data_IF_068061097152
#
_entry.id   IF_068061097152
#
_cell.length_a   1.000
_cell.length_b   1.000
_cell.length_c   1.000
_cell.angle_alpha   90.00
_cell.angle_beta   90.00
_cell.angle_gamma   90.00
#
_symmetry.space_group_name_H-M   'P 1'
#
loop_
_entity.id
_entity.type
_entity.pdbx_description
1 polymer ?
#
# COMPACT_ATOMS: atom_id res chain seq x y z
N UNK A 1 4.15 -12.68 -19.81
CA UNK A 1 4.15 -11.13 -18.71
C UNK A 1 2.77 -11.03 -18.18
N UNK A 2 1.24 -10.72 -19.09
CA UNK A 2 0.53 -10.82 -17.68
C UNK A 2 0.10 -12.11 -16.78
N UNK A 3 -0.22 -13.19 -17.01
CA UNK A 3 0.44 -14.27 -16.16
C UNK A 3 0.89 -14.32 -14.68
N UNK A 4 2.22 -13.33 -14.82
CA UNK A 4 2.78 -12.68 -13.68
C UNK A 4 1.83 -12.00 -12.85
N UNK A 5 1.20 -10.83 -13.21
CA UNK A 5 0.54 -9.85 -12.53
C UNK A 5 -0.35 -10.86 -11.58
N UNK A 6 -1.44 -11.71 -12.38
CA UNK A 6 -2.74 -12.85 -11.26
C UNK A 6 -2.17 -13.30 -10.28
N UNK A 7 -0.93 -13.90 -10.93
CA UNK A 7 0.12 -14.63 -9.87
C UNK A 7 0.60 -14.37 -8.83
N UNK A 8 1.21 -12.82 -8.91
CA UNK A 8 1.83 -12.09 -7.74
C UNK A 8 -0.03 -11.09 -7.07
N UNK A 9 -0.93 -11.48 -8.13
CA UNK A 9 -1.82 -10.34 -7.07
C UNK A 9 -2.74 -11.34 -6.52
N UNK A 10 -2.34 -12.70 -6.67
CA UNK A 10 -3.10 -14.10 -5.71
C UNK A 10 -1.90 -14.12 -4.62
N UNK A 11 -0.57 -14.05 -4.50
CA UNK A 11 -0.15 -13.82 -3.53
C UNK A 11 -0.12 -12.65 -2.76
N UNK A 12 -0.66 -12.02 -3.19
CA UNK A 12 -0.98 -10.12 -2.21
C UNK A 12 -2.08 -10.61 -1.28
N UNK A 13 -2.75 -11.23 -2.25
CA UNK A 13 -4.11 -11.44 -1.42
C UNK A 13 -3.72 -12.29 -0.04
N UNK A 14 -3.32 -13.83 -0.32
CA UNK A 14 -2.82 -14.43 0.77
C UNK A 14 -1.97 -13.91 1.74
N UNK A 15 -1.07 -13.08 1.39
CA UNK A 15 -0.50 -12.12 2.24
C UNK A 15 -1.12 -11.16 3.02
N UNK A 16 -2.45 -10.68 2.72
CA UNK A 16 -3.29 -9.28 3.10
C UNK A 16 -4.46 -10.50 4.05
N UNK A 17 -4.14 -11.68 3.79
CA UNK A 17 -5.29 -12.69 4.86
C UNK A 17 -4.84 -12.76 6.08
N UNK A 18 -3.97 -13.05 5.75
CA UNK A 18 -2.32 -13.95 6.68
C UNK A 18 -1.74 -12.31 7.96
N UNK A 19 -1.72 -11.01 7.28
CA UNK A 19 -1.81 -9.71 8.09
C UNK A 19 -3.34 -9.93 8.54
N UNK A 20 -4.36 -9.93 8.23
CA UNK A 20 -5.77 -9.92 8.79
C UNK A 20 -6.17 -10.79 10.15
N UNK A 21 -5.76 -12.06 9.97
CA UNK A 21 -5.53 -12.68 10.76
C UNK A 21 -4.72 -12.89 12.17
N UNK A 22 -3.19 -12.71 11.74
CA UNK A 22 -2.45 -12.13 12.70
C UNK A 22 -2.58 -10.31 13.42
N UNK A 23 -3.50 -9.84 12.72
CA UNK A 23 -3.81 -8.60 13.73
C UNK A 23 -5.11 -8.60 14.26
N UNK A 24 -5.86 -9.73 13.97
CA UNK A 24 -6.91 -10.04 14.81
C UNK A 24 -6.80 -10.54 16.46
N UNK A 25 -5.35 -11.61 16.05
CA UNK A 25 -5.21 -12.37 17.22
C UNK A 25 -4.61 -11.52 17.63
N UNK A 26 -3.05 -10.69 17.50
CA UNK A 26 -2.05 -10.34 18.51
C UNK A 26 -2.26 -8.60 18.70
N UNK A 27 -3.15 -8.34 18.24
CA UNK A 27 -3.32 -6.58 17.99
C UNK A 27 -4.90 -6.11 18.61
N UNK A 28 -5.62 -6.80 18.03
CA UNK A 28 -7.13 -6.34 18.12
C UNK A 28 -7.45 -6.54 19.53
N UNK A 29 -8.10 -5.56 20.31
CA UNK A 29 -8.78 -5.93 21.66
C UNK A 29 -10.36 -5.75 21.13
N UNK A 30 -11.11 -5.40 20.12
CA UNK A 30 -12.64 -6.28 20.23
C UNK A 30 -12.98 -6.22 18.89
N UNK A 31 -13.76 -7.05 18.69
CA UNK A 31 -15.02 -7.27 17.36
C UNK A 31 -14.84 -6.14 16.32
N UNK A 32 -14.66 -6.16 15.50
CA UNK A 32 -14.74 -5.11 14.41
C UNK A 32 -13.95 -3.98 15.19
N UNK A 33 -12.29 -4.29 15.40
CA UNK A 33 -11.28 -3.24 15.72
C UNK A 33 -10.90 -2.73 14.28
N UNK A 34 -11.13 -1.58 14.18
CA UNK A 34 -10.40 -0.54 12.68
C UNK A 34 -9.24 -1.05 12.18
N UNK A 35 -8.05 -1.47 12.99
CA UNK A 35 -6.85 -2.18 13.02
C UNK A 35 -6.84 -3.72 11.63
N UNK A 36 -7.57 -4.83 12.34
CA UNK A 36 -7.87 -6.00 11.46
C UNK A 36 -8.94 -5.66 10.51
N UNK A 37 -9.86 -4.98 10.72
CA UNK A 37 -10.89 -4.72 9.76
C UNK A 37 -10.46 -4.11 8.49
N UNK A 38 -9.30 -2.86 8.50
CA UNK A 38 -8.05 -2.61 7.62
C UNK A 38 -8.07 -3.56 6.50
N UNK A 39 -7.18 -4.72 7.14
CA UNK A 39 -6.54 -5.66 6.12
C UNK A 39 -7.73 -6.53 5.98
N UNK A 40 -8.79 -6.57 6.21
CA UNK A 40 -9.59 -7.30 5.38
C UNK A 40 -10.81 -6.23 4.44
N UNK A 41 -10.28 -5.27 4.85
CA UNK A 41 -11.20 -4.01 3.75
C UNK A 41 -10.22 -4.40 2.22
N UNK A 42 -8.84 -4.13 2.66
CA UNK A 42 -7.56 -4.44 1.50
C UNK A 42 -7.51 -5.90 0.81
N UNK A 43 -7.75 -7.02 1.82
CA UNK A 43 -7.98 -8.16 0.94
C UNK A 43 -9.51 -8.10 -0.18
N UNK A 44 -10.44 -7.62 0.94
CA UNK A 44 -11.76 -7.63 -0.15
C UNK A 44 -11.63 -6.40 -1.55
N UNK A 45 -10.66 -5.60 -1.38
CA UNK A 45 -10.17 -4.94 -2.59
C UNK A 45 -8.91 -5.46 -3.37
N UNK A 46 -8.28 -6.13 -2.80
CA UNK A 46 -7.57 -7.44 -3.66
C UNK A 46 -7.80 -8.66 -4.70
N UNK A 47 -8.81 -9.00 -3.58
CA UNK A 47 -10.19 -9.96 -4.43
C UNK A 47 -10.94 -9.55 -5.45
N UNK A 48 -10.91 -7.83 -5.51
CA UNK A 48 -12.12 -7.73 -6.59
C UNK A 48 -10.52 -6.90 -8.06
N UNK A 49 -9.90 -7.05 -7.65
CA UNK A 49 -8.96 -6.50 -8.55
C UNK A 49 -8.35 -8.20 -9.06
N UNK A 50 -7.79 -8.99 -8.54
CA UNK A 50 -7.69 -10.41 -8.79
C UNK A 50 -8.93 -10.93 -9.94
N UNK A 51 -9.90 -10.68 -9.31
CA UNK A 51 -11.61 -10.97 -10.51
C UNK A 51 -11.56 -10.21 -11.72
N UNK A 52 -11.53 -8.24 -11.74
CA UNK A 52 -10.82 -8.13 -13.00
C UNK A 52 -9.85 -8.33 -13.61
N UNK A 53 -8.24 -8.66 -12.98
CA UNK A 53 -7.70 -9.42 -13.72
C UNK A 53 -7.80 -10.70 -14.78
N UNK A 54 -8.41 -11.36 -13.95
CA UNK A 54 -8.73 -12.96 -14.00
C UNK A 54 -9.96 -13.13 -15.58
N UNK A 55 -10.55 -11.25 -15.29
CA UNK A 55 -11.43 -11.62 -16.91
C UNK A 55 -10.96 -10.84 -17.98
N UNK A 56 -9.74 -9.69 -17.61
CA UNK A 56 -9.26 -9.51 -18.75
C UNK A 56 -8.17 -11.04 -19.62
N UNK A 57 -7.48 -11.02 -18.82
CA UNK A 57 -7.20 -12.54 -19.19
C UNK A 57 -8.09 -13.85 -20.01
N UNK A 58 -9.20 -13.86 -19.56
CA UNK A 58 -9.81 -14.99 -19.87
C UNK A 58 -10.61 -14.31 -21.23
N UNK A 59 -10.72 -13.07 -21.10
CA UNK A 59 -11.35 -12.46 -22.29
C UNK A 59 -10.69 -12.49 -23.65
N UNK A 60 -9.06 -11.86 -23.20
CA UNK A 60 -8.42 -11.28 -24.28
C UNK A 60 -7.40 -12.61 -24.67
N UNK A 61 -6.97 -13.40 -23.87
CA UNK A 61 -6.08 -14.72 -23.79
C UNK A 61 -7.04 -15.78 -24.60
N UNK A 62 -8.46 -15.67 -25.01
CA UNK A 62 -9.13 -16.34 -25.57
C UNK A 62 -9.02 -16.71 -26.80
N UNK A 63 -9.10 -18.11 -27.66
CA UNK A 63 -8.27 -18.23 -28.92
C UNK A 63 -9.57 -17.62 -29.54
N UNK A 64 -10.68 -16.76 -29.44
CA UNK A 64 -11.99 -16.09 -30.09
C UNK A 64 -11.39 -14.73 -30.62
N UNK A 65 -10.06 -14.52 -29.92
CA UNK A 65 -10.20 -12.76 -30.25
C UNK A 65 -8.63 -12.95 -31.05
N UNK A 66 -8.69 -12.53 -32.24
CA UNK A 66 -7.73 -11.95 -32.83
C UNK A 66 -6.74 -11.17 -32.13
N UNK A 67 -5.64 -11.23 -31.76
CA UNK A 67 -5.01 -10.38 -30.70
C UNK A 67 -4.12 -9.80 -31.60
N UNK A 68 -4.09 -8.30 -31.86
CA UNK A 68 -3.46 -7.46 -32.56
C UNK A 68 -2.24 -6.52 -31.57
N UNK A 69 -1.12 -6.04 -32.23
CA UNK A 69 -0.16 -5.38 -30.67
C UNK A 69 -1.06 -4.18 -30.19
N UNK A 70 -1.92 -3.64 -31.26
CA UNK A 70 -3.01 -2.75 -30.55
C UNK A 70 -3.56 -2.75 -29.40
N UNK A 71 -4.08 -4.13 -29.70
CA UNK A 71 -5.20 -4.71 -28.78
C UNK A 71 -4.08 -5.76 -27.23
N UNK A 72 -3.19 -5.91 -27.68
CA UNK A 72 -2.25 -5.98 -26.21
C UNK A 72 -1.60 -5.01 -25.72
N UNK A 73 -1.51 -3.96 -26.25
CA UNK A 73 -1.29 -2.29 -25.51
C UNK A 73 -2.78 -1.97 -24.82
N UNK A 74 -3.75 -1.87 -25.13
CA UNK A 74 -4.71 -1.93 -24.39
C UNK A 74 -4.56 -2.38 -23.02
N UNK A 75 -4.66 -3.51 -23.30
CA UNK A 75 -5.22 -4.69 -22.39
C UNK A 75 -3.87 -4.27 -21.11
N UNK A 76 -2.69 -4.07 -22.03
CA UNK A 76 -1.98 -4.06 -20.55
C UNK A 76 -1.80 -2.32 -20.10
N UNK A 77 -2.43 -1.73 -20.81
CA UNK A 77 -2.91 -0.57 -20.17
C UNK A 77 -4.35 -0.95 -19.09
N UNK A 78 -5.04 -1.07 -19.28
CA UNK A 78 -6.25 -1.42 -18.76
C UNK A 78 -5.81 -2.34 -17.29
N UNK A 79 -5.07 -3.45 -17.52
CA UNK A 79 -4.60 -4.14 -16.68
C UNK A 79 -3.47 -3.11 -15.42
N UNK A 80 -3.06 -2.19 -16.20
CA UNK A 80 -1.78 -1.32 -15.02
C UNK A 80 -2.63 -0.36 -14.33
N UNK A 81 -4.09 0.41 -15.15
CA UNK A 81 -5.02 0.80 -14.52
C UNK A 81 -5.49 0.36 -13.55
N UNK A 82 -5.91 -0.41 -13.53
CA UNK A 82 -6.65 -1.57 -12.21
C UNK A 82 -5.70 -1.61 -11.12
N UNK A 83 -4.49 -2.13 -11.28
CA UNK A 83 -3.54 -2.24 -10.27
C UNK A 83 -3.12 -0.55 -9.76
N UNK A 84 -2.93 0.40 -10.52
CA UNK A 84 -2.74 1.78 -9.62
C UNK A 84 -4.03 1.82 -9.14
N UNK A 85 -5.06 1.83 -9.42
CA UNK A 85 -6.14 1.96 -8.88
C UNK A 85 -6.28 1.39 -7.33
N UNK A 86 -6.10 -0.03 -7.36
CA UNK A 86 -5.58 -0.73 -6.02
C UNK A 86 -4.42 0.15 -5.05
N UNK A 87 -3.64 0.15 -5.58
CA UNK A 87 -2.72 0.50 -4.83
C UNK A 87 -3.20 2.28 -4.06
N UNK A 88 -3.87 3.19 -4.93
CA UNK A 88 -4.25 4.04 -4.49
C UNK A 88 -5.24 4.10 -3.39
N UNK A 89 -5.96 3.21 -3.16
CA UNK A 89 -7.26 2.45 -2.26
C UNK A 89 -7.07 1.91 -1.37
N UNK A 90 -5.57 1.38 -1.26
CA UNK A 90 -4.55 0.90 -0.61
C UNK A 90 -3.96 1.75 0.43
N UNK A 91 -3.29 2.43 0.00
CA UNK A 91 -2.83 3.73 1.11
C UNK A 91 -4.14 4.57 1.35
N UNK A 92 -5.06 4.51 0.83
CA UNK A 92 -5.99 5.85 1.22
C UNK A 92 -6.43 4.97 2.44
N UNK A 93 -6.73 3.29 2.50
CA UNK A 93 -7.44 2.79 3.57
C UNK A 93 -6.26 2.88 4.85
N UNK A 94 -5.34 2.72 4.74
CA UNK A 94 -4.45 2.33 5.92
C UNK A 94 -4.24 4.35 6.23
N UNK A 95 -4.18 5.51 5.46
CA UNK A 95 -4.50 6.57 5.89
C UNK A 95 -5.59 6.80 6.50
N UNK A 96 -6.34 6.38 6.29
CA UNK A 96 -7.54 6.35 7.22
C UNK A 96 -7.69 5.29 8.97
N UNK A 97 -6.75 3.93 8.86
CA UNK A 97 -6.88 3.61 9.56
C UNK A 97 -5.69 4.08 10.99
N UNK A 98 -4.82 4.14 9.83
CA UNK A 98 -3.55 4.86 10.98
C UNK A 98 -4.15 6.18 11.95
N UNK A 99 -5.05 6.85 11.38
CA UNK A 99 -5.19 7.88 12.06
C UNK A 99 -6.55 7.43 13.27
N UNK A 100 -6.95 5.94 13.25
CA UNK A 100 -7.78 5.86 14.03
C UNK A 100 -6.95 5.10 15.01
N UNK A 101 -5.59 4.24 14.74
CA UNK A 101 -5.04 3.78 15.16
C UNK A 101 -4.47 4.27 16.21
N UNK A 102 -3.91 5.34 15.97
CA UNK A 102 -3.18 6.56 16.95
C UNK A 102 -3.67 7.06 17.78
N UNK A 103 -5.05 7.05 17.63
CA UNK A 103 -6.29 7.48 18.91
C UNK A 103 -6.60 6.11 19.71
N UNK A 104 -6.64 5.18 19.39
CA UNK A 104 -6.88 3.80 19.76
C UNK A 104 -5.40 3.71 21.29
N UNK A 105 -4.16 4.42 20.67
CA UNK A 105 -2.53 4.18 21.46
C UNK A 105 -2.97 5.83 21.91
N UNK A 106 -3.80 6.29 22.62
CA UNK A 106 -3.69 7.40 23.41
C UNK A 106 -3.13 7.24 24.05
N UNK A 107 -2.31 8.28 24.64
CA UNK A 107 -0.95 7.89 26.10
C UNK A 107 0.32 7.85 25.17
N UNK A 108 0.32 7.03 24.10
CA UNK A 108 1.68 6.55 23.81
C UNK A 108 2.86 7.79 22.86
N UNK A 109 2.04 9.44 23.69
CA UNK A 109 2.80 10.46 22.76
C UNK A 109 2.82 10.77 21.44
N UNK A 110 2.06 9.99 20.64
CA UNK A 110 2.14 9.65 19.20
C UNK A 110 1.35 10.74 18.59
N UNK A 111 0.04 10.39 18.91
CA UNK A 111 -1.10 11.54 18.42
C UNK A 111 -0.40 13.32 18.18
N UNK A 112 -0.04 13.09 19.55
CA UNK A 112 0.71 14.56 20.23
C UNK A 112 2.03 14.94 19.21
N UNK A 113 2.67 14.02 19.38
CA UNK A 113 3.66 14.48 18.15
C UNK A 113 3.53 14.51 16.12
N UNK A 114 2.01 13.93 16.18
CA UNK A 114 2.23 14.08 14.96
C UNK A 114 0.97 15.25 14.43
N UNK A 115 0.99 15.71 15.65
CA UNK A 115 -0.12 16.84 15.34
C UNK A 115 0.54 18.19 15.73
N UNK A 116 1.91 18.04 16.42
CA UNK A 116 2.93 19.21 16.72
C UNK A 116 2.84 20.33 15.66
N UNK A 117 2.33 21.17 15.98
CA UNK A 117 1.81 22.52 14.79
C UNK A 117 1.46 22.90 13.45
N UNK A 118 0.26 21.85 14.12
CA UNK A 118 -0.69 21.07 12.80
C UNK A 118 -2.13 21.45 13.01
N UNK A 119 -2.57 21.32 12.06
CA UNK A 119 -4.59 21.83 12.26
C UNK A 119 -5.03 20.16 12.06
N UNK A 120 -4.42 19.29 11.01
CA UNK A 120 -5.05 18.17 10.18
C UNK A 120 -3.98 16.51 10.62
N UNK A 121 -4.38 16.01 10.87
CA UNK A 121 -3.58 14.33 10.97
C UNK A 121 -3.70 13.87 9.63
N UNK A 122 -2.20 14.22 8.92
CA UNK A 122 -2.16 12.89 8.17
C UNK A 122 -1.31 11.85 8.03
N UNK A 123 -1.18 10.87 7.10
CA UNK A 123 -0.21 9.66 7.35
C UNK A 123 0.94 10.34 7.26
N UNK A 124 2.08 11.48 6.52
CA UNK A 124 3.25 11.42 6.54
C UNK A 124 3.35 12.15 8.03
N UNK A 125 2.51 12.67 8.49
CA UNK A 125 2.87 13.44 9.80
C UNK A 125 2.85 12.31 10.89
N UNK A 126 2.33 11.27 10.99
CA UNK A 126 2.34 10.19 11.64
C UNK A 126 3.21 9.02 11.13
N UNK A 127 3.71 9.18 10.27
CA UNK A 127 4.87 8.26 10.21
C UNK A 127 6.19 9.11 10.52
N UNK A 128 6.47 10.37 9.99
CA UNK A 128 7.21 11.37 10.78
C UNK A 128 7.47 11.36 12.00
N UNK A 129 6.12 11.37 12.97
CA UNK A 129 6.07 11.16 14.09
C UNK A 129 6.83 10.04 15.04
N UNK A 130 6.18 8.08 14.50
CA UNK A 130 6.72 7.03 14.45
C UNK A 130 7.96 7.22 14.38
N UNK A 131 8.95 7.79 13.21
CA UNK A 131 10.50 7.89 13.32
C UNK A 131 11.03 8.44 14.45
N UNK A 132 10.75 9.99 14.68
CA UNK A 132 11.19 10.33 15.71
C UNK A 132 11.08 9.75 16.87
N UNK A 133 9.85 9.05 17.66
CA UNK A 133 9.54 7.99 18.82
C UNK A 133 10.34 6.68 18.97
N UNK A 134 10.94 5.99 17.28
CA UNK A 134 11.62 5.07 17.36
C UNK A 134 10.02 3.85 17.45
N UNK A 135 9.40 4.13 16.73
CA UNK A 135 8.46 3.01 16.36
C UNK A 135 8.50 2.70 15.10
N UNK A 136 9.83 3.33 14.00
CA UNK A 136 10.28 2.98 12.54
C UNK A 136 11.67 3.19 12.76
N UNK A 137 12.33 2.62 12.06
CA UNK A 137 13.97 2.89 11.92
C UNK A 137 14.08 3.90 10.70
N UNK A 138 15.04 4.05 10.55
CA UNK A 138 15.36 5.34 9.32
C UNK A 138 14.91 4.63 8.41
N UNK A 139 15.33 3.03 8.20
CA UNK A 139 15.30 2.32 6.54
C UNK A 139 13.53 2.46 6.45
N UNK A 140 12.91 1.78 7.21
CA UNK A 140 11.34 1.83 7.06
C UNK A 140 10.68 3.12 6.76
N UNK A 141 11.23 3.88 7.42
CA UNK A 141 10.73 5.45 7.29
C UNK A 141 10.89 6.25 5.88
N UNK A 142 12.38 5.69 4.96
CA UNK A 142 12.57 5.81 4.17
C UNK A 142 11.53 5.19 2.82
N UNK A 143 11.33 4.08 3.42
CA UNK A 143 10.60 2.98 2.35
C UNK A 143 9.16 3.65 2.17
N UNK A 144 8.43 3.76 3.60
CA UNK A 144 7.18 4.89 3.45
C UNK A 144 7.78 6.55 2.59
N UNK A 145 8.25 6.95 3.04
CA UNK A 145 8.18 8.21 2.15
C UNK A 145 7.99 7.79 0.28
N UNK A 146 9.58 7.08 -0.13
CA UNK A 146 9.57 6.71 -1.32
C UNK A 146 7.71 6.25 -1.62
N UNK A 147 6.85 5.59 -1.11
CA UNK A 147 5.73 5.31 -1.39
C UNK A 147 4.96 6.10 -1.11
N UNK A 148 4.84 6.79 -0.21
CA UNK A 148 4.06 7.78 -0.29
C UNK A 148 4.46 9.15 -1.83
N UNK A 149 5.65 9.60 -1.97
CA UNK A 149 6.04 10.13 -3.25
C UNK A 149 5.02 9.21 -3.96
N UNK A 150 5.55 7.80 -4.34
CA UNK A 150 4.85 7.35 -5.35
C UNK A 150 3.01 7.49 -5.52
N UNK A 151 1.98 7.52 -4.42
CA UNK A 151 1.19 7.60 -4.57
C UNK A 151 0.98 8.71 -4.95
N UNK A 152 1.05 9.97 -4.50
CA UNK A 152 1.06 11.56 -4.76
C UNK A 152 1.27 11.73 -6.14
N UNK A 153 1.89 11.05 -7.14
CA UNK A 153 2.39 11.00 -8.19
C UNK A 153 1.39 10.71 -9.29
N UNK A 154 0.99 9.26 -8.75
CA UNK A 154 0.03 8.84 -9.42
C UNK A 154 -1.74 9.50 -8.73
N UNK A 155 -1.51 9.82 -8.49
CA UNK A 155 -2.91 10.31 -7.86
C UNK A 155 -3.57 11.89 -8.49
N UNK A 156 -2.02 12.63 -8.15
CA UNK A 156 -1.93 14.28 -8.92
C UNK A 156 -1.71 14.30 -10.34
N UNK A 157 -0.43 13.82 -10.98
CA UNK A 157 -0.10 14.24 -12.11
C UNK A 157 -0.35 13.00 -12.77
N UNK A 158 -0.71 11.59 -12.74
CA UNK A 158 -0.91 11.43 -13.83
C UNK A 158 0.18 10.13 -14.02
N UNK A 159 0.77 9.98 -13.16
CA UNK A 159 1.93 9.75 -12.87
C UNK A 159 3.19 10.30 -13.58
N UNK A 160 3.02 11.57 -13.89
CA UNK A 160 4.61 12.99 -14.61
C UNK A 160 5.08 12.60 -13.38
N UNK A 161 6.35 12.95 -13.22
CA UNK A 161 7.45 13.94 -12.40
C UNK A 161 7.74 14.95 -12.88
N UNK A 162 8.24 15.81 -11.96
CA UNK A 162 8.80 16.78 -12.32
C UNK A 162 10.44 16.64 -12.41
N UNK A 163 10.50 15.83 -11.90
CA UNK A 163 12.13 15.53 -11.35
C UNK A 163 12.93 13.96 -11.73
N UNK A 164 14.02 14.18 -12.05
CA UNK A 164 14.69 12.55 -12.06
C UNK A 164 15.03 12.20 -11.17
N UNK A 165 14.76 10.67 -10.63
CA UNK A 165 14.99 9.64 -9.33
C UNK A 165 14.99 8.59 -10.12
N UNK A 166 15.37 7.46 -9.77
CA UNK A 166 15.32 5.96 -9.36
C UNK A 166 14.79 5.85 -8.03
N UNK A 167 14.43 5.05 -8.27
CA UNK A 167 13.86 4.14 -6.74
C UNK A 167 14.06 2.54 -6.73
N UNK A 168 14.37 2.10 -5.77
CA UNK A 168 14.14 0.57 -6.07
C UNK A 168 13.28 0.17 -4.58
N UNK A 169 12.74 -0.34 -5.06
CA UNK A 169 11.78 -0.95 -3.71
C UNK A 169 11.23 -2.49 -4.19
N UNK A 170 11.70 -3.16 -2.99
CA UNK A 170 11.55 -4.54 -2.94
C UNK A 170 12.06 -5.20 -4.46
N UNK A 171 11.72 -5.60 -4.95
CA UNK A 171 12.06 -6.52 -6.36
C UNK A 171 12.13 -5.62 -7.85
N UNK A 172 11.64 -4.10 -7.29
CA UNK A 172 11.29 -3.63 -8.80
C UNK A 172 12.31 -2.35 -8.76
N UNK A 173 12.84 -1.80 -10.13
CA UNK A 173 13.21 -0.63 -10.34
C UNK A 173 12.13 0.42 -10.99
N UNK A 174 11.95 1.66 -10.09
CA UNK A 174 10.99 2.65 -10.35
C UNK A 174 11.86 3.88 -10.84
N UNK A 175 11.30 4.11 -12.74
CA UNK A 175 12.44 5.62 -13.02
C UNK A 175 11.95 6.38 -13.34
N UNK A 176 12.05 7.82 -12.62
CA UNK A 176 11.10 8.87 -13.40
C UNK A 176 11.54 10.02 -14.04
N UNK A 177 11.71 10.48 -14.98
CA UNK A 177 12.29 11.87 -15.61
C UNK A 177 11.30 13.21 -15.70
N UNK A 178 12.25 13.96 -15.69
CA UNK A 178 11.14 15.41 -15.62
C UNK A 178 10.32 15.37 -17.07
N UNK A 179 8.39 15.45 -17.09
CA UNK A 179 7.79 15.87 -17.78
C UNK A 179 7.79 14.34 -18.38
N UNK A 180 7.87 13.56 -17.85
CA UNK A 180 8.06 11.93 -18.51
C UNK A 180 6.63 11.14 -17.34
N UNK A 181 5.73 10.25 -17.93
CA UNK A 181 5.02 9.24 -17.03
C UNK A 181 6.58 8.39 -16.71
N UNK A 182 6.46 7.89 -15.36
CA UNK A 182 7.02 7.04 -14.23
C UNK A 182 7.21 5.87 -15.42
N UNK A 183 8.21 4.78 -14.94
CA UNK A 183 8.29 3.77 -15.99
C UNK A 183 8.76 2.56 -14.91
N UNK A 184 8.59 1.32 -14.75
CA UNK A 184 8.48 0.30 -14.12
C UNK A 184 7.91 -0.45 -14.85
N UNK A 185 8.34 -2.22 -14.55
CA UNK A 185 7.47 -2.87 -14.53
C UNK A 185 5.78 -3.17 -14.46
N UNK A 186 5.42 -4.06 -15.40
CA UNK A 186 3.90 -4.17 -15.57
C UNK A 186 2.87 -4.32 -13.96
N UNK A 187 4.05 -4.96 -13.24
CA UNK A 187 3.58 -5.45 -11.33
C UNK A 187 3.70 -4.29 -10.70
N UNK A 188 4.53 -3.25 -11.21
CA UNK A 188 4.93 -1.99 -10.17
C UNK A 188 3.96 -1.71 -9.15
N UNK A 189 2.53 -1.80 -9.54
CA UNK A 189 1.48 -1.44 -8.57
C UNK A 189 0.83 -2.74 -7.52
N UNK A 190 1.35 -3.58 -7.74
CA UNK A 190 1.02 -4.89 -6.59
C UNK A 190 2.19 -5.50 -6.04
N UNK A 191 3.08 -5.05 -6.53
CA UNK A 191 4.65 -4.47 -5.13
C UNK A 191 4.74 -3.51 -4.99
N UNK A 192 4.23 -2.52 -5.06
CA UNK A 192 4.32 -1.40 -4.27
C UNK A 192 2.98 -1.54 -2.87
N UNK A 193 1.90 -2.40 -3.90
CA UNK A 193 1.01 -2.53 -2.52
C UNK A 193 1.08 -3.23 -1.80
N UNK A 194 1.83 -4.42 -1.86
CA UNK A 194 2.61 -5.54 -0.97
C UNK A 194 3.50 -4.73 -0.04
N UNK A 195 4.41 -4.03 -0.65
CA UNK A 195 5.49 -3.59 0.47
C UNK A 195 4.42 -2.68 1.53
N UNK A 196 3.98 -1.55 1.18
CA UNK A 196 2.76 -0.72 2.11
C UNK A 196 1.93 -1.28 3.01
N UNK A 197 1.32 -2.82 2.54
CA UNK A 197 0.93 -3.57 3.62
C UNK A 197 1.49 -4.09 4.27
N UNK A 198 2.68 -4.87 4.21
CA UNK A 198 4.02 -4.88 4.76
C UNK A 198 4.26 -4.24 5.76
N UNK A 199 4.57 -2.62 5.31
CA UNK A 199 5.19 -1.79 6.46
C UNK A 199 4.00 -1.19 7.17
N UNK A 200 2.71 -1.51 6.84
CA UNK A 200 1.67 -0.86 8.10
C UNK A 200 1.37 -2.13 9.28
N UNK A 201 1.50 -3.27 8.77
CA UNK A 201 1.39 -4.09 9.40
C UNK A 201 2.83 -4.39 10.61
N UNK A 202 3.56 -4.45 10.57
CA UNK A 202 5.34 -3.76 10.86
C UNK A 202 4.92 -2.61 11.63
N UNK A 203 4.55 -1.54 11.67
CA UNK A 203 4.44 -0.41 11.78
C UNK A 203 3.15 -0.51 13.02
N UNK A 204 2.21 -1.21 12.81
CA UNK A 204 0.98 -1.37 13.81
C UNK A 204 1.65 -2.51 15.25
N UNK A 205 2.26 -3.57 14.52
CA UNK A 205 2.84 -4.44 15.56
C UNK A 205 3.81 -3.72 16.68
N UNK A 206 4.76 -3.02 16.50
CA UNK A 206 5.39 -2.27 17.01
C UNK A 206 5.06 -1.40 17.82
N UNK A 207 4.05 -0.53 17.50
CA UNK A 207 3.05 0.11 18.33
C UNK A 207 2.26 -0.47 19.16
N UNK A 208 1.65 -1.25 19.22
CA UNK A 208 1.17 -1.98 19.82
C UNK A 208 1.98 -2.73 21.22
N UNK A 209 3.40 -3.52 20.75
CA UNK A 209 3.98 -4.08 21.63
C UNK A 209 4.61 -3.34 22.53
N UNK A 210 5.24 -1.94 22.21
CA UNK A 210 5.31 -0.58 22.74
C UNK A 210 4.52 -0.03 23.59
N UNK A 211 3.23 -0.46 23.27
CA UNK A 211 2.20 0.42 24.20
C UNK A 211 1.45 -0.23 25.27
N UNK A 212 2.02 -1.62 24.78
CA UNK A 212 1.97 -2.73 26.01
C UNK A 212 2.41 -2.79 26.90
N UNK A 213 3.74 -2.75 26.55
CA UNK A 213 4.79 -3.08 27.33
C UNK A 213 5.20 -1.38 28.60
N UNK A 214 4.27 -0.11 27.90
CA UNK A 214 4.34 0.79 28.55
C UNK A 214 3.03 1.42 29.59
N UNK A 215 2.30 0.40 29.06
CA UNK A 215 1.08 0.35 30.02
C UNK A 215 0.72 -0.89 30.94
N UNK A 216 2.16 -1.52 31.16
CA UNK A 216 2.87 -2.39 32.39
C UNK A 216 3.14 -2.18 33.56
N UNK A 217 3.44 -0.90 33.57
CA UNK A 217 4.77 0.18 34.44
C UNK A 217 3.82 0.86 35.10
#
# INVERSE_FOLDING_TARGET
MIVSVSEETHCLLESARSYAEAVSAEVSDRRNDPRSMCFWNIHNRIKITEEILGFYESTWMSERVEVTEESEGEAIERMVTVTKDLFVDVVSTIEKTSKEAVRIYRGSGLEEAAMEGRNYLYLRNIIEASRRLGYLSDHEFGEWEDILVMRNLVTHNNSVSDRSKRYAIGSIAISMRPNRMMKGPINTFIVLTDRIISLFYTWLRCIHERFAAGSGA
#
